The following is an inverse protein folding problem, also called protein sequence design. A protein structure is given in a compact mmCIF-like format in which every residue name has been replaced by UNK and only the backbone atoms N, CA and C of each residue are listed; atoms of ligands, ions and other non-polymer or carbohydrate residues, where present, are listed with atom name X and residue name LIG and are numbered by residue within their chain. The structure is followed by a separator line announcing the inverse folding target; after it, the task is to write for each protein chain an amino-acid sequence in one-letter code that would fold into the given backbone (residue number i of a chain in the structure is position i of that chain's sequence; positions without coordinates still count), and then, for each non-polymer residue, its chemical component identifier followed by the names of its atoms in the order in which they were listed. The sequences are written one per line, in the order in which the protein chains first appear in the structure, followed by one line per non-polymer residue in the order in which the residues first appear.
data_IF_988720248680
#
_entry.id   IF_988720248680
#
_cell.length_a   1.000
_cell.length_b   1.000
_cell.length_c   1.000
_cell.angle_alpha   90.00
_cell.angle_beta   90.00
_cell.angle_gamma   90.00
#
_symmetry.space_group_name_H-M   'P 1'
#
loop_
_entity.id
_entity.type
_entity.pdbx_description
1 polymer ?
#
# COMPACT_ATOMS: atom_id res chain seq x y z
N UNK A 1 -3.14 -27.12 -17.28
CA UNK A 1 -1.25 -27.05 -16.90
C UNK A 1 -1.54 -25.66 -15.88
N UNK A 2 -0.83 -26.54 -14.69
CA UNK A 2 -0.66 -25.63 -13.18
C UNK A 2 0.41 -26.44 -12.83
N UNK A 3 1.68 -26.12 -13.13
CA UNK A 3 2.89 -25.97 -12.93
C UNK A 3 2.71 -24.70 -11.17
N UNK A 4 3.30 -25.46 -10.41
CA UNK A 4 3.30 -24.22 -8.85
C UNK A 4 4.33 -22.77 -8.93
N UNK A 5 3.59 -21.65 -9.28
CA UNK A 5 4.46 -20.94 -8.36
C UNK A 5 5.86 -21.03 -7.62
N UNK A 6 6.66 -21.23 -8.24
CA UNK A 6 8.03 -21.09 -7.15
C UNK A 6 8.01 -19.19 -6.87
N UNK A 7 7.94 -19.60 -5.38
CA UNK A 7 7.57 -18.23 -4.63
C UNK A 7 9.02 -18.62 -3.05
N UNK A 8 10.15 -17.88 -2.73
CA UNK A 8 10.67 -18.16 -1.64
C UNK A 8 9.98 -17.09 -0.37
N UNK A 9 10.29 -17.41 0.76
CA UNK A 9 9.76 -17.28 1.85
C UNK A 9 10.56 -16.63 2.60
N UNK A 10 10.57 -15.08 2.71
CA UNK A 10 10.96 -14.23 3.57
C UNK A 10 10.89 -14.06 5.04
N UNK A 11 11.79 -14.85 5.94
CA UNK A 11 10.96 -14.80 7.25
C UNK A 11 11.48 -13.83 8.72
N UNK A 12 12.99 -12.89 7.99
CA UNK A 12 13.28 -12.01 9.15
C UNK A 12 13.15 -10.57 8.96
N UNK A 13 12.38 -9.79 9.24
CA UNK A 13 11.76 -8.50 9.09
C UNK A 13 11.43 -8.39 10.60
N UNK A 14 11.59 -7.93 12.06
CA UNK A 14 11.65 -7.47 13.09
C UNK A 14 12.40 -6.09 13.23
N UNK A 15 11.63 -5.37 14.01
CA UNK A 15 12.28 -3.50 14.29
C UNK A 15 12.79 -3.04 13.00
N UNK A 16 12.20 -2.23 12.00
CA UNK A 16 12.73 -1.40 10.94
C UNK A 16 13.06 -0.41 11.68
N UNK A 17 14.32 0.87 11.23
CA UNK A 17 13.94 2.15 11.28
C UNK A 17 13.08 3.04 10.62
N UNK A 18 12.36 3.68 11.10
CA UNK A 18 10.98 4.29 10.49
C UNK A 18 11.18 4.76 9.45
N UNK A 19 12.68 5.61 9.26
CA UNK A 19 12.65 6.09 7.77
C UNK A 19 12.54 5.44 6.71
N UNK A 20 12.73 3.75 6.94
CA UNK A 20 11.99 3.13 5.66
C UNK A 20 10.70 2.64 5.30
N UNK A 21 9.70 2.99 6.11
CA UNK A 21 8.31 2.96 6.72
C UNK A 21 7.64 4.46 5.75
N UNK A 22 8.66 5.89 6.40
CA UNK A 22 8.58 7.05 5.92
C UNK A 22 8.34 7.45 4.40
N UNK A 23 9.58 6.80 4.07
CA UNK A 23 9.73 6.75 2.09
C UNK A 23 9.52 5.61 1.32
N UNK A 24 9.31 4.36 2.02
CA UNK A 24 8.56 3.35 1.37
C UNK A 24 7.10 3.98 0.73
N UNK A 25 6.41 4.10 2.24
CA UNK A 25 4.85 4.45 2.16
C UNK A 25 4.33 5.67 1.65
N UNK A 26 5.28 6.55 1.85
CA UNK A 26 4.64 8.46 1.74
C UNK A 26 4.41 9.36 2.75
N UNK A 27 5.49 10.11 2.81
CA UNK A 27 4.80 11.10 4.34
C UNK A 27 3.42 11.28 4.60
N UNK A 28 2.77 11.62 3.48
CA UNK A 28 1.53 11.94 3.46
C UNK A 28 0.51 11.17 3.51
N UNK A 29 0.65 10.19 3.62
CA UNK A 29 -0.14 8.91 4.31
C UNK A 29 -0.72 8.99 5.56
N UNK A 30 -1.60 8.42 5.52
CA UNK A 30 -2.87 8.55 7.24
C UNK A 30 -1.61 7.51 7.88
N UNK A 31 -1.51 6.26 7.52
CA UNK A 31 -0.06 5.51 7.86
C UNK A 31 0.94 5.92 8.83
N UNK A 32 1.65 6.75 7.74
CA UNK A 32 2.85 7.19 8.92
C UNK A 32 2.47 8.44 9.51
N UNK A 33 1.20 9.43 9.25
CA UNK A 33 1.67 10.64 9.80
C UNK A 33 0.52 10.48 11.34
N UNK A 34 -0.57 8.47 11.19
CA UNK A 34 -1.64 8.74 12.48
C UNK A 34 -1.78 7.29 12.72
N UNK A 35 -0.67 6.55 12.22
CA UNK A 35 -1.03 5.21 12.80
C UNK A 35 0.37 4.18 13.03
N UNK A 36 1.31 4.90 12.58
CA UNK A 36 2.61 4.05 12.94
C UNK A 36 3.09 3.91 14.75
N UNK A 37 2.89 2.92 14.77
CA UNK A 37 3.86 2.28 15.78
C UNK A 37 5.26 2.95 16.36
N UNK A 38 5.84 4.40 16.35
CA UNK A 38 7.14 4.77 16.38
C UNK A 38 7.94 5.07 18.02
N UNK A 39 9.14 4.63 18.02
CA UNK A 39 9.38 4.76 19.43
C UNK A 39 10.68 4.52 19.67
N UNK A 40 11.65 5.65 20.12
CA UNK A 40 12.84 5.38 20.11
C UNK A 40 13.71 4.56 20.97
N UNK A 41 14.79 3.82 20.32
CA UNK A 41 15.39 2.65 21.18
C UNK A 41 16.53 3.37 22.32
N UNK A 42 15.85 2.59 23.77
CA UNK A 42 16.97 3.75 24.99
C UNK A 42 18.16 3.48 24.84
N UNK A 43 18.91 2.27 23.91
CA UNK A 43 20.62 2.39 24.53
C UNK A 43 21.37 3.28 22.67
N UNK A 44 20.57 3.81 22.07
CA UNK A 44 21.39 3.98 21.33
C UNK A 44 20.77 5.38 20.25
N UNK A 45 19.47 5.70 21.29
CA UNK A 45 18.71 6.85 20.78
C UNK A 45 17.85 6.20 18.66
N UNK A 46 17.96 5.52 18.62
CA UNK A 46 17.61 4.62 17.17
C UNK A 46 15.95 4.91 17.28
N UNK A 47 15.27 5.65 15.94
CA UNK A 47 14.06 5.98 16.00
C UNK A 47 13.32 4.34 14.97
N UNK A 48 12.85 3.71 15.78
CA UNK A 48 12.44 2.09 15.46
C UNK A 48 10.62 2.29 15.22
N UNK A 49 10.21 1.43 14.27
CA UNK A 49 8.66 1.78 14.08
C UNK A 49 8.50 -0.24 13.76
N UNK A 50 7.12 -0.06 14.96
CA UNK A 50 6.37 -1.76 14.19
C UNK A 50 6.22 -1.81 12.72
N UNK A 51 6.07 -2.59 11.94
CA UNK A 51 6.20 -3.12 10.84
C UNK A 51 4.57 -2.54 10.59
N UNK A 52 3.97 -1.38 9.75
CA UNK A 52 2.66 -1.30 9.48
C UNK A 52 2.48 -2.22 8.30
N UNK A 53 3.31 -2.62 7.36
CA UNK A 53 3.05 -3.63 6.11
C UNK A 53 4.16 -4.36 6.01
N UNK A 54 4.37 -5.14 4.64
CA UNK A 54 5.11 -6.09 4.55
C UNK A 54 6.57 -5.64 3.27
N UNK A 55 6.00 -5.02 2.62
CA UNK A 55 6.46 -4.06 1.28
C UNK A 55 7.73 -3.70 1.21
N UNK A 56 7.87 -2.47 2.02
CA UNK A 56 8.99 -1.78 2.25
C UNK A 56 10.19 -2.71 2.72
N UNK A 57 9.94 -3.27 3.91
CA UNK A 57 10.55 -3.68 5.14
C UNK A 57 11.14 -5.61 3.98
N UNK A 58 10.77 -5.68 3.27
CA UNK A 58 10.97 -6.58 2.02
C UNK A 58 12.05 -6.04 1.14
N UNK A 59 11.46 -5.14 0.82
CA UNK A 59 12.61 -4.04 -0.05
C UNK A 59 14.01 -3.82 -0.02
N UNK A 60 13.62 -3.49 1.56
CA UNK A 60 15.53 -3.15 2.33
C UNK A 60 15.76 -4.37 2.48
N UNK A 61 15.34 -5.65 2.86
CA UNK A 61 15.90 -6.64 2.87
C UNK A 61 16.25 -7.09 1.90
N UNK A 62 15.89 -7.04 0.42
CA UNK A 62 16.33 -7.42 -0.80
C UNK A 62 17.28 -6.84 -1.28
N UNK A 63 17.62 -5.60 -0.80
CA UNK A 63 18.67 -4.31 -1.20
C UNK A 63 19.78 -5.09 -0.27
N UNK A 64 19.32 -4.77 1.00
CA UNK A 64 21.13 -5.38 1.93
C UNK A 64 22.05 -6.57 1.74
N UNK A 65 20.57 -7.31 1.13
CA UNK A 65 21.65 -9.20 0.69
C UNK A 65 21.73 -8.98 -0.62
N UNK A 66 21.77 -8.53 -1.39
CA UNK A 66 21.43 -7.98 -3.12
C UNK A 66 21.22 -8.77 -3.62
N UNK A 67 19.76 -9.13 -2.84
CA UNK A 67 19.17 -10.58 -3.90
C UNK A 67 18.78 -10.71 -5.42
N UNK A 68 18.80 -9.69 -5.67
CA UNK A 68 18.22 -9.48 -7.16
C UNK A 68 19.43 -9.64 -8.44
N UNK A 69 20.45 -9.75 -7.74
CA UNK A 69 22.26 -10.27 -8.24
C UNK A 69 21.90 -11.13 -9.20
N UNK A 70 21.33 -12.38 -9.07
CA UNK A 70 21.33 -13.10 -9.88
C UNK A 70 20.28 -13.13 -10.96
N UNK A 71 19.22 -11.82 -10.62
CA UNK A 71 17.80 -11.69 -11.46
C UNK A 71 16.83 -11.83 -10.75
N UNK A 72 15.30 -11.55 -11.35
CA UNK A 72 14.27 -11.29 -10.62
C UNK A 72 13.82 -12.50 -9.55
N UNK A 73 13.09 -11.80 -8.79
CA UNK A 73 13.08 -12.73 -7.46
C UNK A 73 11.30 -12.63 -6.95
N UNK A 74 10.42 -13.60 -6.96
CA UNK A 74 9.41 -13.90 -6.69
C UNK A 74 9.31 -14.23 -5.03
N UNK A 75 9.08 -13.55 -4.37
CA UNK A 75 8.95 -13.58 -2.64
C UNK A 75 8.20 -13.45 -1.95
N UNK A 76 8.02 -14.00 -0.96
CA UNK A 76 6.48 -14.32 -0.27
C UNK A 76 7.06 -13.83 1.40
N UNK A 77 5.82 -13.25 2.15
CA UNK A 77 5.99 -13.69 3.83
C UNK A 77 4.72 -13.94 4.49
N UNK A 78 4.66 -13.70 5.61
CA UNK A 78 3.71 -14.05 6.55
C UNK A 78 3.84 -13.38 8.04
N UNK A 79 3.18 -12.70 8.54
CA UNK A 79 3.39 -12.79 9.84
C UNK A 79 2.55 -11.34 10.15
N UNK A 80 2.66 -10.72 11.85
CA UNK A 80 1.71 -9.73 12.38
C UNK A 80 2.33 -8.52 11.81
N UNK A 81 1.41 -7.43 11.54
CA UNK A 81 1.70 -5.87 11.33
C UNK A 81 1.08 -4.93 12.26
N UNK A 82 1.23 -3.35 12.38
CA UNK A 82 0.59 -2.94 13.66
C UNK A 82 0.49 -1.52 13.20
N UNK A 83 -0.85 -0.60 13.23
CA UNK A 83 -1.30 0.18 12.86
C UNK A 83 -2.52 0.39 13.53
N UNK A 84 -1.92 1.88 14.58
CA UNK A 84 -2.63 2.65 15.17
C UNK A 84 -3.89 3.12 14.78
N UNK A 85 -4.98 2.12 14.66
CA UNK A 85 -6.11 2.12 13.23
C UNK A 85 -7.80 2.33 14.61
N UNK A 86 -8.67 3.63 14.02
CA UNK A 86 -9.64 3.50 15.09
C UNK A 86 -10.30 1.99 15.30
N UNK A 87 -10.07 1.13 16.33
CA UNK A 87 -10.88 0.25 16.36
C UNK A 87 -12.33 -0.29 16.24
N UNK A 88 -12.23 -1.13 15.27
CA UNK A 88 -13.94 -1.14 14.34
C UNK A 88 -13.99 -2.77 14.11
N UNK A 89 -15.06 -2.94 13.52
CA UNK A 89 -15.13 -4.76 13.24
C UNK A 89 -13.85 -5.11 11.97
N UNK A 90 -13.00 -5.34 12.06
CA UNK A 90 -12.08 -6.35 11.17
C UNK A 90 -10.84 -5.61 10.94
N UNK A 91 -10.62 -4.08 11.83
CA UNK A 91 -9.41 -2.98 12.06
C UNK A 91 -8.90 -3.67 13.45
N UNK A 92 -8.06 -4.08 13.83
CA UNK A 92 -7.14 -4.46 14.38
C UNK A 92 -6.03 -3.55 14.45
N UNK A 93 -5.29 -3.49 15.82
CA UNK A 93 -3.96 -2.65 15.97
C UNK A 93 -2.36 -3.55 16.06
N UNK A 94 -3.07 -4.87 15.76
CA UNK A 94 -2.14 -6.03 15.29
C UNK A 94 -3.21 -6.89 14.90
N UNK A 95 -2.50 -7.52 13.27
CA UNK A 95 -3.00 -8.31 12.67
C UNK A 95 -2.35 -8.87 11.65
N UNK A 96 -2.69 -10.19 10.83
CA UNK A 96 -1.91 -10.73 10.18
C UNK A 96 -2.19 -10.94 9.11
N UNK A 97 -0.82 -10.45 7.97
CA UNK A 97 -1.02 -10.75 6.49
C UNK A 97 -0.15 -11.48 6.13
N UNK A 98 -0.33 -12.11 4.82
CA UNK A 98 0.39 -12.86 4.26
C UNK A 98 0.68 -11.98 2.39
N UNK A 99 1.59 -11.61 2.16
CA UNK A 99 2.05 -10.91 0.92
C UNK A 99 3.16 -11.69 0.00
N UNK A 100 2.44 -11.08 -1.10
CA UNK A 100 3.91 -11.60 -2.52
C UNK A 100 4.12 -10.60 -3.18
N UNK A 101 5.44 -10.84 -3.13
CA UNK A 101 6.50 -9.59 -4.70
C UNK A 101 7.28 -10.15 -4.91
N UNK A 102 6.62 -9.83 -6.50
CA UNK A 102 7.57 -9.90 -7.52
C UNK A 102 9.22 -8.52 -8.01
N UNK A 103 10.20 -8.87 -7.95
CA UNK A 103 10.97 -8.12 -7.98
C UNK A 103 11.73 -8.00 -8.98
N UNK A 104 11.81 -7.25 -9.88
CA UNK A 104 12.97 -7.24 -11.24
C UNK A 104 12.16 -7.48 -12.18
N UNK A 105 10.77 -7.32 -12.12
CA UNK A 105 10.24 -8.00 -13.28
C UNK A 105 9.13 -6.51 -13.78
N UNK A 106 9.38 -6.38 -15.35
CA UNK A 106 8.32 -5.28 -15.97
C UNK A 106 6.92 -4.87 -16.28
N UNK A 107 7.16 -6.56 -15.92
CA UNK A 107 5.22 -6.46 -16.51
C UNK A 107 5.14 -6.34 -18.07
N UNK A 108 3.41 -6.69 -18.38
CA UNK A 108 2.66 -6.96 -17.42
C UNK A 108 2.31 -8.31 -17.27
N UNK A 109 2.93 -8.97 -17.57
CA UNK A 109 3.12 -10.72 -16.84
C UNK A 109 3.05 -11.02 -15.68
N UNK A 110 3.30 -10.53 -15.16
CA UNK A 110 3.51 -10.32 -14.24
C UNK A 110 2.70 -10.09 -12.92
N UNK A 111 1.94 -9.06 -13.35
CA UNK A 111 0.73 -8.27 -12.26
C UNK A 111 -0.28 -9.59 -12.45
N UNK A 112 -0.82 -10.48 -14.10
CA UNK A 112 -1.47 -10.94 -14.75
C UNK A 112 -1.33 -12.40 -13.67
N UNK A 113 -0.05 -12.61 -13.06
CA UNK A 113 0.62 -13.73 -12.48
C UNK A 113 -0.12 -13.85 -11.29
N UNK A 114 0.60 -12.86 -10.42
CA UNK A 114 0.29 -12.37 -9.01
C UNK A 114 -1.84 -11.91 -8.96
N UNK A 115 -2.31 -11.53 -9.65
CA UNK A 115 -4.10 -11.33 -9.86
C UNK A 115 -4.64 -12.93 -10.19
N UNK A 116 -3.95 -13.43 -10.49
CA UNK A 116 -4.27 -15.12 -11.09
C UNK A 116 -3.91 -15.69 -9.94
N UNK A 117 -3.03 -15.54 -8.93
CA UNK A 117 -2.84 -16.50 -7.47
C UNK A 117 -3.81 -15.78 -6.76
N UNK A 118 -3.99 -14.55 -6.65
CA UNK A 118 -5.37 -14.16 -5.64
C UNK A 118 -6.40 -14.94 -6.17
N UNK A 119 -6.81 -15.36 -7.28
CA UNK A 119 -8.08 -16.10 -7.26
C UNK A 119 -8.02 -17.56 -7.31
N UNK A 120 -6.87 -18.09 -7.51
CA UNK A 120 -6.87 -19.37 -6.87
C UNK A 120 -6.84 -19.49 -5.35
N UNK A 121 -6.52 -18.79 -5.18
CA UNK A 121 -6.28 -19.08 -3.41
C UNK A 121 -7.87 -18.87 -2.49
N UNK A 122 -8.64 -17.79 -3.28
CA UNK A 122 -9.68 -17.88 -2.81
C UNK A 122 -10.79 -19.11 -3.81
N UNK A 123 -10.47 -19.68 -4.97
CA UNK A 123 -10.99 -21.02 -5.36
C UNK A 123 -10.61 -22.09 -4.36
N UNK A 124 -9.26 -22.27 -3.79
CA UNK A 124 -8.51 -23.39 -3.04
C UNK A 124 -9.05 -22.86 -1.03
N UNK A 125 -9.60 -21.79 -1.23
CA UNK A 125 -10.30 -21.43 0.53
C UNK A 125 -11.82 -21.89 0.04
N UNK A 126 -12.33 -22.07 -0.99
CA UNK A 126 -13.34 -22.24 -1.15
C UNK A 126 -14.65 -20.74 -1.11
N UNK A 127 -13.98 -19.57 -0.92
CA UNK A 127 -14.73 -18.44 -0.85
C UNK A 127 -15.25 -18.29 -2.11
N UNK A 128 -16.85 -17.69 -2.26
CA UNK A 128 -17.58 -17.39 -3.15
C UNK A 128 -17.72 -15.93 -3.37
N UNK A 129 -18.31 -15.48 -4.36
CA UNK A 129 -18.59 -13.54 -4.51
C UNK A 129 -17.48 -13.11 -4.53
N UNK A 130 -16.26 -13.38 -4.61
CA UNK A 130 -14.98 -12.41 -4.62
C UNK A 130 -15.37 -11.72 -5.73
N UNK A 131 -15.08 -10.47 -5.84
CA UNK A 131 -15.02 -9.06 -7.15
C UNK A 131 -13.46 -8.93 -7.07
N UNK A 132 -13.14 -8.80 -8.67
CA UNK A 132 -11.66 -8.10 -8.97
C UNK A 132 -11.63 -7.04 -9.05
N UNK A 133 -11.36 -6.38 -8.50
CA UNK A 133 -11.56 -4.74 -9.06
C UNK A 133 -10.36 -4.36 -9.75
N UNK A 134 -9.56 -3.58 -10.80
CA UNK A 134 -8.32 -3.48 -11.45
C UNK A 134 -8.65 -1.71 -11.67
N UNK A 135 -7.49 -0.93 -11.17
CA UNK A 135 -7.28 0.09 -11.91
C UNK A 135 -5.55 0.54 -12.27
N UNK A 136 -5.10 1.38 -12.45
CA UNK A 136 -3.84 2.10 -13.07
C UNK A 136 -3.36 3.83 -12.55
N UNK A 137 -2.36 3.70 -11.91
CA UNK A 137 -2.28 5.10 -11.56
C UNK A 137 -1.26 5.70 -12.64
N UNK A 138 -0.94 4.81 -13.79
CA UNK A 138 -0.33 5.59 -14.58
C UNK A 138 1.22 6.24 -14.42
N UNK A 139 1.75 6.39 -15.22
CA UNK A 139 3.30 6.89 -14.78
C UNK A 139 3.56 8.07 -14.29
N UNK A 140 4.32 8.09 -14.01
CA UNK A 140 4.58 10.02 -13.01
C UNK A 140 4.31 10.76 -13.91
N UNK A 141 5.02 11.12 -15.29
CA UNK A 141 4.26 12.63 -16.06
C UNK A 141 2.12 12.68 -15.93
N UNK A 142 1.86 11.51 -16.24
CA UNK A 142 0.23 10.80 -16.63
C UNK A 142 -0.26 10.99 -15.32
N UNK A 143 0.31 10.56 -14.26
CA UNK A 143 -0.30 11.24 -12.99
C UNK A 143 -0.06 12.74 -12.35
N UNK A 144 0.86 13.55 -12.58
CA UNK A 144 1.13 14.54 -12.54
C UNK A 144 0.50 15.60 -13.56
N UNK A 145 -0.56 15.02 -15.07
CA UNK A 145 -1.22 15.77 -15.45
C UNK A 145 -2.54 15.43 -14.94
N UNK A 146 -3.02 14.13 -14.43
CA UNK A 146 -4.25 13.72 -13.77
C UNK A 146 -4.73 14.83 -12.35
N UNK A 147 -3.46 14.62 -11.50
CA UNK A 147 -3.62 15.36 -10.19
C UNK A 147 -3.50 16.65 -10.79
N UNK A 148 -3.19 17.82 -11.73
CA UNK A 148 -3.26 18.87 -12.07
C UNK A 148 -4.35 18.96 -12.36
N UNK A 149 -5.11 18.59 -13.26
CA UNK A 149 -6.63 18.24 -13.92
C UNK A 149 -7.46 17.85 -12.29
N UNK A 150 -7.48 17.03 -11.16
CA UNK A 150 -8.42 17.01 -10.37
C UNK A 150 -8.34 18.25 -9.22
N UNK A 151 -6.91 18.83 -8.76
CA UNK A 151 -6.91 20.07 -8.15
C UNK A 151 -7.96 20.94 -9.24
N UNK A 152 -7.73 21.18 -10.68
CA UNK A 152 -8.40 22.66 -11.28
C UNK A 152 -9.89 22.19 -11.13
N UNK A 153 -10.53 20.74 -11.01
CA UNK A 153 -11.93 20.50 -11.04
C UNK A 153 -12.38 20.66 -9.62
N UNK A 154 -11.43 20.25 -8.57
CA UNK A 154 -12.07 20.67 -6.86
C UNK A 154 -11.85 22.07 -6.80
N UNK A 155 -10.95 22.64 -7.28
CA UNK A 155 -11.03 23.71 -6.71
C UNK A 155 -12.39 25.02 -7.31
N UNK A 156 -12.52 24.08 -8.56
CA UNK A 156 -14.10 25.43 -9.07
C UNK A 156 -15.56 24.99 -8.22
N UNK A 157 -14.94 24.20 -7.46
CA UNK A 157 -16.20 23.23 -6.29
C UNK A 157 -15.77 23.36 -4.95
N UNK A 158 -14.80 24.18 -4.90
CA UNK A 158 -14.25 23.40 -3.49
C UNK A 158 -15.41 24.50 -2.32
N UNK A 159 -16.58 24.92 -2.36
CA UNK A 159 -17.42 25.45 -1.65
C UNK A 159 -18.35 24.02 -1.10
N UNK A 160 -18.34 22.63 -1.90
CA UNK A 160 -18.88 21.64 -1.59
C UNK A 160 -18.00 20.40 -0.81
N UNK A 161 -16.44 20.61 -0.80
CA UNK A 161 -15.71 20.08 -0.34
C UNK A 161 -15.33 20.04 1.16
N UNK A 162 -15.72 18.49 1.49
CA UNK A 162 -15.47 18.20 3.17
C UNK A 162 -13.92 19.07 3.44
N UNK A 163 -13.66 19.54 5.08
CA UNK A 163 -12.41 19.79 5.86
C UNK A 163 -11.72 18.95 5.05
N UNK A 164 -11.87 17.84 5.32
CA UNK A 164 -10.73 16.64 4.71
C UNK A 164 -10.37 16.55 3.71
N UNK A 165 -11.19 16.44 2.71
CA UNK A 165 -10.68 17.03 1.21
C UNK A 165 -10.40 18.51 1.05
N UNK A 166 -10.52 19.67 1.52
CA UNK A 166 -9.67 20.69 1.18
C UNK A 166 -8.48 20.57 1.73
N UNK A 167 -8.31 20.23 2.90
CA UNK A 167 -6.80 20.01 3.31
C UNK A 167 -6.29 18.91 2.36
N UNK A 168 -6.49 17.60 1.53
CA UNK A 168 -5.75 16.66 0.80
C UNK A 168 -6.09 17.49 -0.38
N UNK A 169 -6.50 18.41 -1.01
CA UNK A 169 -6.70 19.16 -2.26
C UNK A 169 -5.40 19.68 -2.82
N UNK A 170 -4.39 20.27 -1.99
CA UNK A 170 -2.90 20.51 -2.73
C UNK A 170 -1.61 19.38 -2.68
N UNK A 171 -2.15 18.49 -1.66
CA UNK A 171 -0.86 17.50 -0.74
C UNK A 171 -1.33 16.06 -1.52
N UNK A 172 -2.53 15.64 -1.74
CA UNK A 172 -3.23 14.04 -2.37
C UNK A 172 -3.88 13.97 -3.00
N UNK A 173 -4.30 15.09 -3.87
CA UNK A 173 -5.72 15.16 -4.35
C UNK A 173 -7.00 13.35 -4.97
N UNK A 174 -5.77 12.96 -5.16
CA UNK A 174 -6.49 11.42 -5.72
C UNK A 174 -7.14 11.22 -4.34
N UNK A 175 -6.67 11.26 -2.96
CA UNK A 175 -7.25 11.27 -1.64
C UNK A 175 -9.23 11.82 -1.87
N UNK A 176 -9.23 12.67 -2.43
CA UNK A 176 -10.34 12.86 -2.08
C UNK A 176 -11.19 12.04 -2.88
N UNK A 177 -11.09 11.29 -4.33
CA UNK A 177 -11.59 10.68 -4.70
C UNK A 177 -12.28 8.81 -3.51
N UNK A 178 -11.53 8.62 -2.80
CA UNK A 178 -12.00 7.88 -1.43
C UNK A 178 -12.76 8.01 -0.44
N UNK A 179 -13.32 9.94 0.04
CA UNK A 179 -14.24 10.17 0.05
C UNK A 179 -15.32 8.96 0.40
N UNK A 180 -15.51 8.74 2.00
CA UNK A 180 -16.82 8.26 2.05
C UNK A 180 -18.24 9.33 2.75
N UNK A 181 -17.69 10.63 2.04
CA UNK A 181 -18.75 11.51 3.06
C UNK A 181 -20.15 11.17 1.45
N UNK A 182 -20.94 10.79 2.24
CA UNK A 182 -22.31 10.57 1.00
C UNK A 182 -22.85 12.10 0.02
N UNK A 183 -22.19 13.51 1.34
CA UNK A 183 -22.61 14.55 0.30
C UNK A 183 -21.96 14.71 -0.57
N UNK A 184 -20.37 14.28 -1.17
CA UNK A 184 -19.40 14.45 -1.98
C UNK A 184 -19.33 13.48 -3.05
N UNK A 185 -20.64 12.65 -3.27
CA UNK A 185 -20.35 11.50 -4.17
C UNK A 185 -20.54 12.16 -5.58
N UNK A 186 -21.56 13.27 -6.12
CA UNK A 186 -21.55 13.24 -7.35
C UNK A 186 -20.93 13.76 -7.68
N UNK A 187 -19.93 14.94 -6.69
CA UNK A 187 -18.56 15.81 -6.60
C UNK A 187 -17.55 14.86 -7.59
N UNK A 188 -17.54 14.01 -6.91
CA UNK A 188 -16.40 12.65 -6.99
C UNK A 188 -16.26 11.88 -8.30
N UNK A 189 -17.77 11.93 -8.33
CA UNK A 189 -18.07 11.35 -10.31
C UNK A 189 -18.04 11.60 -11.03
N UNK A 190 -17.97 13.28 -11.11
CA UNK A 190 -18.41 14.37 -12.03
C UNK A 190 -16.47 14.74 -11.84
N UNK A 191 -15.83 14.40 -11.44
CA UNK A 191 -14.48 14.40 -11.44
C UNK A 191 -13.08 13.75 -12.73
#
# INVERSE_FOLDING_TARGET
MTEPVKAQKIQKINGVRGAVFQRGIGEVTDIVEKEMYSFEDRLNGEQLTLRPEGTAALVRSVIENNLLYEGPKRLWYTGPMFRHERPQRGRYRQFHQFGIEALGFAGPDIDAEIILMGQRLWDELGLKGVRLEINSLGQANERAEHRAALVAYFEKHQAQLDEDSQRRLLTNPLRILDSKNPAMQDLIEGA
#
